data_IF_616719126112
#
_entry.id   IF_616719126112
#
_cell.length_a   1.000
_cell.length_b   1.000
_cell.length_c   1.000
_cell.angle_alpha   90.00
_cell.angle_beta   90.00
_cell.angle_gamma   90.00
#
_symmetry.space_group_name_H-M   'P 1'
#
loop_
_entity.id
_entity.type
_entity.pdbx_description
1 polymer ?
#
# COMPACT_ATOMS: atom_id res chain seq x y z
N UNK A 1 -54.47 -39.72 39.92
CA UNK A 1 -54.40 -38.50 39.41
C UNK A 1 -53.68 -37.24 39.76
N UNK A 2 -52.35 -36.51 39.87
CA UNK A 2 -51.77 -35.52 40.41
C UNK A 2 -51.99 -34.35 39.26
N UNK A 3 -52.35 -33.15 39.39
CA UNK A 3 -52.72 -31.84 39.03
C UNK A 3 -50.90 -31.43 39.03
N UNK A 4 -50.84 -31.18 37.41
CA UNK A 4 -49.46 -30.26 36.76
C UNK A 4 -49.77 -28.92 36.92
N UNK A 5 -48.99 -27.65 37.20
CA UNK A 5 -48.54 -26.71 37.11
C UNK A 5 -47.22 -26.13 37.47
N UNK A 6 -46.69 -26.17 36.40
CA UNK A 6 -46.17 -24.92 35.74
C UNK A 6 -45.16 -23.73 36.38
N UNK A 7 -43.94 -24.54 35.74
CA UNK A 7 -42.02 -23.16 36.18
C UNK A 7 -42.38 -22.51 35.03
N UNK A 8 -42.61 -21.28 35.37
CA UNK A 8 -42.17 -19.96 34.66
C UNK A 8 -40.86 -19.22 35.04
N UNK A 9 -39.86 -19.59 35.15
CA UNK A 9 -38.39 -18.56 35.39
C UNK A 9 -38.51 -17.71 33.81
N UNK A 10 -38.55 -16.64 34.05
CA UNK A 10 -38.13 -15.71 33.05
C UNK A 10 -37.10 -15.05 33.32
N UNK A 11 -35.88 -15.76 32.28
CA UNK A 11 -34.86 -15.31 31.85
C UNK A 11 -34.79 -13.66 31.59
N UNK A 12 -33.58 -12.88 32.52
CA UNK A 12 -33.86 -11.72 32.34
C UNK A 12 -33.62 -11.07 31.04
N UNK A 13 -34.40 -10.85 30.53
CA UNK A 13 -34.15 -10.48 28.63
C UNK A 13 -32.97 -8.95 29.21
N UNK A 14 -31.77 -9.21 28.60
CA UNK A 14 -30.59 -8.26 27.85
C UNK A 14 -31.57 -7.09 27.42
N UNK A 15 -31.49 -6.42 28.57
CA UNK A 15 -32.57 -4.76 27.96
C UNK A 15 -31.40 -4.27 26.96
N UNK A 16 -32.05 -3.49 25.74
CA UNK A 16 -31.69 -2.89 24.59
C UNK A 16 -30.17 -2.01 25.27
N UNK A 17 -30.85 -1.10 26.45
CA UNK A 17 -29.95 -0.17 27.39
C UNK A 17 -28.61 -0.56 27.29
N UNK A 18 -28.51 -2.20 28.48
CA UNK A 18 -27.07 -2.66 28.76
C UNK A 18 -26.52 -3.22 27.18
N UNK A 19 -27.02 -3.23 26.41
CA UNK A 19 -26.61 -3.43 25.15
C UNK A 19 -25.58 -1.99 24.87
N UNK A 20 -26.20 -1.14 24.66
CA UNK A 20 -25.66 0.21 24.01
C UNK A 20 -24.25 0.43 25.39
N UNK A 21 -24.68 0.22 26.30
CA UNK A 21 -24.14 0.65 27.43
C UNK A 21 -22.85 -0.31 27.31
N UNK A 22 -22.40 -1.32 26.98
CA UNK A 22 -21.59 -2.43 26.98
C UNK A 22 -20.83 -2.31 25.83
N UNK A 23 -21.08 -2.21 24.38
CA UNK A 23 -20.86 -1.28 23.18
C UNK A 23 -20.13 0.56 23.87
N UNK A 24 -21.08 1.43 24.37
CA UNK A 24 -20.24 2.37 24.87
C UNK A 24 -19.07 2.26 25.49
N UNK A 25 -18.94 1.52 26.37
CA UNK A 25 -17.96 0.54 27.40
C UNK A 25 -16.59 0.31 26.57
N UNK A 26 -17.11 -0.61 25.74
CA UNK A 26 -15.56 -1.17 24.68
C UNK A 26 -15.02 -0.22 23.90
N UNK A 27 -16.11 0.36 23.42
CA UNK A 27 -15.23 1.72 22.76
C UNK A 27 -14.31 2.57 23.29
N UNK A 28 -14.70 2.92 24.56
CA UNK A 28 -14.03 3.88 25.60
C UNK A 28 -13.00 3.62 25.90
N UNK A 29 -12.87 2.42 26.35
CA UNK A 29 -11.62 1.07 26.75
C UNK A 29 -10.67 1.04 25.49
N UNK A 30 -11.12 0.60 24.56
CA UNK A 30 -10.29 0.37 23.10
C UNK A 30 -9.20 2.04 22.69
N UNK A 31 -10.57 3.09 23.14
CA UNK A 31 -9.70 4.06 22.90
C UNK A 31 -8.64 5.03 23.77
N UNK A 32 -8.71 4.59 24.99
CA UNK A 32 -7.86 4.58 25.85
C UNK A 32 -6.75 3.46 26.07
N UNK A 33 -6.81 2.26 25.76
CA UNK A 33 -5.98 1.27 25.26
C UNK A 33 -5.29 2.18 23.89
N UNK A 34 -5.70 2.39 23.21
CA UNK A 34 -4.86 2.84 22.17
C UNK A 34 -4.12 4.34 22.69
N UNK A 35 -4.54 5.17 22.96
CA UNK A 35 -3.96 6.55 23.79
C UNK A 35 -2.45 6.15 24.70
N UNK A 36 -2.92 4.97 25.37
CA UNK A 36 -1.98 4.46 26.47
C UNK A 36 -0.80 3.80 25.42
N UNK A 37 -1.00 3.39 23.88
CA UNK A 37 -0.12 2.76 23.34
C UNK A 37 0.88 3.89 22.85
N UNK A 38 -0.11 4.75 22.56
CA UNK A 38 0.76 5.82 21.96
C UNK A 38 1.56 6.91 22.56
N UNK A 39 1.54 6.86 23.78
CA UNK A 39 2.21 7.52 24.66
C UNK A 39 3.33 6.45 25.38
N UNK A 40 3.47 5.30 25.24
CA UNK A 40 4.47 4.47 25.40
C UNK A 40 5.44 5.08 24.57
N UNK A 41 5.31 5.12 23.31
CA UNK A 41 6.32 5.15 22.22
C UNK A 41 7.23 6.37 22.48
N UNK A 42 6.87 7.12 22.83
CA UNK A 42 8.07 8.04 23.43
C UNK A 42 8.86 8.02 23.95
N UNK A 43 10.14 7.31 23.17
CA UNK A 43 11.63 7.14 23.65
C UNK A 43 12.22 7.80 22.96
N UNK A 44 12.89 8.54 23.09
CA UNK A 44 13.53 9.37 22.36
C UNK A 44 14.90 8.53 22.58
N UNK A 45 15.09 7.71 21.95
CA UNK A 45 16.76 7.23 21.65
C UNK A 45 17.00 5.73 20.78
N UNK A 46 17.68 6.13 19.52
CA UNK A 46 18.81 5.46 18.92
C UNK A 46 17.85 4.36 17.82
N UNK A 47 18.43 5.49 16.77
CA UNK A 47 18.00 4.68 15.73
C UNK A 47 18.63 3.09 15.52
N UNK A 48 18.09 2.02 15.01
CA UNK A 48 18.41 1.32 14.07
C UNK A 48 17.59 0.08 13.38
N UNK A 49 17.18 0.36 12.46
CA UNK A 49 16.08 -0.62 12.06
C UNK A 49 15.58 -0.39 10.65
N UNK A 50 15.13 -1.32 9.77
CA UNK A 50 15.54 -1.57 8.24
C UNK A 50 13.96 -0.73 7.74
N UNK A 51 14.12 0.47 8.35
CA UNK A 51 12.77 0.93 8.01
C UNK A 51 13.98 2.26 6.86
N UNK A 52 14.23 2.44 5.83
CA UNK A 52 14.45 3.22 4.86
C UNK A 52 13.64 4.29 5.00
N UNK A 53 14.60 5.17 5.67
CA UNK A 53 13.27 6.27 6.69
C UNK A 53 13.06 7.03 4.87
N UNK A 54 11.72 7.63 5.39
CA UNK A 54 10.85 8.24 4.07
C UNK A 54 12.30 9.29 3.26
N UNK A 55 12.74 10.04 3.94
CA UNK A 55 13.93 10.81 3.34
C UNK A 55 14.80 9.67 2.80
N UNK A 56 15.73 9.03 3.27
CA UNK A 56 16.35 8.07 1.79
C UNK A 56 15.67 7.36 0.54
N UNK A 57 14.31 7.24 0.70
CA UNK A 57 13.25 7.14 -0.37
C UNK A 57 13.23 8.02 -1.42
N UNK A 58 13.46 9.08 -0.44
CA UNK A 58 12.90 10.54 -1.46
C UNK A 58 14.56 10.81 -2.10
N UNK A 59 15.66 11.00 -1.57
CA UNK A 59 17.39 11.22 -1.85
C UNK A 59 17.12 9.96 -3.21
N UNK A 60 16.65 8.83 -2.82
CA UNK A 60 17.12 8.18 -3.97
C UNK A 60 16.35 8.34 -5.44
N UNK A 61 15.32 8.78 -4.81
CA UNK A 61 14.18 9.07 -6.06
C UNK A 61 14.39 10.41 -6.29
N UNK A 62 15.30 11.32 -5.96
CA UNK A 62 15.57 12.42 -6.64
C UNK A 62 16.86 12.17 -7.21
N UNK A 63 17.64 11.48 -6.92
CA UNK A 63 18.85 10.84 -7.87
C UNK A 63 18.09 10.29 -9.08
N UNK A 64 17.25 9.29 -8.85
CA UNK A 64 16.59 8.68 -10.09
C UNK A 64 16.48 9.86 -11.09
N UNK A 65 15.57 11.03 -10.68
CA UNK A 65 15.28 12.04 -11.93
C UNK A 65 16.09 12.85 -11.89
N UNK A 66 17.50 12.58 -11.27
CA UNK A 66 19.06 13.43 -11.52
C UNK A 66 19.07 13.20 -13.06
N UNK A 67 19.25 11.68 -12.93
CA UNK A 67 19.68 11.20 -14.56
C UNK A 67 18.41 11.07 -15.64
N UNK A 68 17.42 12.10 -15.66
CA UNK A 68 16.47 12.27 -16.78
C UNK A 68 16.01 11.02 -17.04
N UNK A 69 15.31 10.69 -16.64
CA UNK A 69 14.32 9.30 -16.67
C UNK A 69 13.45 9.98 -17.86
N UNK A 70 13.71 8.91 -19.12
CA UNK A 70 12.73 9.27 -20.13
C UNK A 70 11.20 8.64 -20.05
N UNK A 71 10.23 9.58 -19.92
CA UNK A 71 8.88 9.52 -19.60
C UNK A 71 7.85 8.53 -20.58
N UNK A 72 7.17 7.61 -20.52
CA UNK A 72 6.54 7.14 -21.11
C UNK A 72 5.02 7.68 -21.07
N UNK A 73 4.36 7.71 -22.04
CA UNK A 73 2.70 8.36 -22.87
C UNK A 73 1.69 7.29 -22.75
N UNK A 74 2.81 6.18 -23.55
CA UNK A 74 2.11 5.56 -23.64
C UNK A 74 1.37 5.02 -25.58
N UNK A 75 1.87 6.48 -26.06
CA UNK A 75 1.46 6.35 -27.43
C UNK A 75 2.73 6.08 -28.57
N UNK A 76 3.39 5.92 -28.23
CA UNK A 76 4.40 5.55 -29.23
C UNK A 76 5.02 4.18 -29.18
N UNK A 77 3.88 3.09 -28.86
CA UNK A 77 4.05 2.09 -28.81
C UNK A 77 5.26 0.90 -28.68
N UNK A 78 5.20 -0.07 -29.25
CA UNK A 78 6.40 -1.12 -29.01
C UNK A 78 7.33 -0.45 -29.00
N UNK A 79 8.00 0.52 -30.00
CA UNK A 79 8.89 1.60 -30.37
C UNK A 79 9.51 2.43 -29.19
N UNK A 80 8.43 3.17 -28.26
CA UNK A 80 8.55 4.38 -27.26
C UNK A 80 8.96 3.04 -26.20
N UNK A 81 8.16 1.95 -25.90
CA UNK A 81 7.84 1.03 -24.63
C UNK A 81 9.59 0.65 -24.51
N UNK A 82 9.90 -0.11 -26.14
CA UNK A 82 11.34 -0.07 -25.87
C UNK A 82 12.29 0.27 -25.54
N UNK A 83 12.34 1.62 -25.66
CA UNK A 83 12.97 2.61 -25.78
C UNK A 83 13.45 3.34 -23.71
N UNK A 84 12.10 3.11 -23.52
CA UNK A 84 11.53 3.70 -22.08
C UNK A 84 12.31 2.38 -21.08
N UNK A 85 12.07 1.19 -21.55
CA UNK A 85 13.22 0.44 -20.52
C UNK A 85 14.26 0.10 -20.82
N UNK A 86 15.05 0.80 -22.21
CA UNK A 86 16.81 0.63 -22.31
C UNK A 86 16.94 1.55 -21.23
N UNK A 87 16.34 3.14 -21.05
CA UNK A 87 16.55 4.18 -20.22
C UNK A 87 16.56 3.93 -18.72
N UNK A 88 15.45 3.27 -18.78
CA UNK A 88 15.39 3.45 -17.17
C UNK A 88 16.16 1.95 -16.76
N UNK A 89 16.52 0.87 -17.21
CA UNK A 89 17.35 -0.25 -17.15
C UNK A 89 19.11 0.40 -16.70
N UNK A 90 19.75 1.55 -18.01
CA UNK A 90 20.61 1.79 -18.02
C UNK A 90 20.43 2.87 -16.75
N UNK A 91 19.51 3.50 -16.21
CA UNK A 91 19.24 4.63 -14.43
C UNK A 91 19.29 3.37 -13.19
N UNK A 92 18.98 2.44 -13.16
CA UNK A 92 19.00 1.11 -12.47
C UNK A 92 20.28 0.81 -12.99
N UNK A 93 20.67 0.39 -13.57
CA UNK A 93 22.65 0.01 -13.80
C UNK A 93 23.10 0.97 -13.20
N UNK A 94 23.26 2.17 -13.48
CA UNK A 94 24.11 3.28 -12.84
C UNK A 94 23.92 3.47 -10.95
N UNK A 95 23.05 3.01 -10.56
CA UNK A 95 22.87 3.63 -9.30
C UNK A 95 22.65 2.20 -8.54
N UNK A 96 22.94 1.35 -8.82
CA UNK A 96 22.66 0.22 -8.13
C UNK A 96 21.08 0.10 -7.09
N UNK A 97 20.33 0.03 -7.92
CA UNK A 97 18.80 0.36 -6.92
C UNK A 97 18.51 -1.11 -6.69
N UNK A 98 18.09 -1.15 -5.56
CA UNK A 98 17.56 -2.35 -4.84
C UNK A 98 15.92 -2.76 -5.45
N UNK A 99 15.82 -4.13 -5.93
CA UNK A 99 15.04 -4.56 -7.17
C UNK A 99 13.27 -3.83 -6.26
N UNK A 100 13.25 -3.54 -4.97
CA UNK A 100 11.81 -3.32 -4.30
C UNK A 100 11.37 -1.85 -4.13
N UNK A 101 12.60 -1.09 -5.11
CA UNK A 101 12.53 0.43 -5.67
C UNK A 101 12.51 0.48 -7.17
N UNK A 102 12.27 -0.50 -7.89
CA UNK A 102 12.28 -0.52 -9.31
C UNK A 102 11.42 0.06 -9.77
N UNK A 103 10.19 -0.52 -9.56
CA UNK A 103 8.60 -0.35 -9.73
C UNK A 103 8.51 0.57 -9.36
N UNK A 104 8.36 1.32 -8.29
CA UNK A 104 7.87 2.35 -7.32
C UNK A 104 8.45 3.86 -8.15
N UNK A 105 9.82 3.68 -8.87
CA UNK A 105 10.64 4.48 -9.46
C UNK A 105 10.09 4.45 -10.85
N UNK A 106 10.44 3.16 -11.54
CA UNK A 106 9.48 3.66 -12.80
C UNK A 106 8.43 3.93 -13.51
N UNK A 107 7.41 3.40 -12.82
CA UNK A 107 5.97 3.60 -12.90
C UNK A 107 5.61 5.62 -12.35
N UNK A 108 6.75 6.15 -11.96
CA UNK A 108 6.93 7.28 -11.03
C UNK A 108 7.02 8.33 -12.68
N UNK A 109 7.30 7.60 -14.06
CA UNK A 109 7.83 8.39 -14.96
C UNK A 109 6.55 7.82 -15.99
N UNK A 110 5.44 7.17 -15.67
CA UNK A 110 4.72 7.08 -16.51
C UNK A 110 3.94 8.37 -16.64
N UNK A 111 3.20 8.64 -17.71
CA UNK A 111 2.47 9.61 -17.94
C UNK A 111 1.12 9.65 -19.18
N UNK A 112 0.30 10.24 -18.94
CA UNK A 112 -0.98 10.35 -19.93
C UNK A 112 -1.80 8.67 -20.10
N UNK A 113 -1.59 8.08 -21.12
CA UNK A 113 -2.27 6.99 -21.18
C UNK A 113 -1.72 5.77 -20.22
N UNK A 114 -0.77 6.17 -20.09
CA UNK A 114 0.50 4.66 -19.81
C UNK A 114 0.14 4.74 -18.07
N UNK A 115 0.20 6.26 -17.56
CA UNK A 115 0.16 6.94 -15.83
C UNK A 115 -1.76 6.23 -15.68
N UNK A 116 -2.94 6.37 -16.70
CA UNK A 116 -3.92 5.94 -16.11
C UNK A 116 -4.53 4.25 -16.23
N UNK A 117 -3.64 4.11 -16.96
CA UNK A 117 -3.49 2.10 -17.29
C UNK A 117 -3.14 1.36 -15.77
N UNK A 118 -1.42 2.45 -15.38
CA UNK A 118 -1.18 1.65 -13.93
C UNK A 118 -1.63 2.70 -12.91
N UNK A 119 -2.41 3.52 -13.02
CA UNK A 119 -3.67 3.81 -11.73
C UNK A 119 -4.56 2.62 -11.60
N UNK A 120 -5.29 2.35 -12.76
CA UNK A 120 -6.04 1.05 -12.78
C UNK A 120 -5.86 0.00 -12.44
N UNK A 121 -4.40 -0.69 -13.24
CA UNK A 121 -4.08 -1.74 -12.65
C UNK A 121 -3.55 -2.12 -10.88
N UNK A 122 -3.31 -0.91 -10.51
CA UNK A 122 -3.14 -0.83 -8.62
C UNK A 122 -4.01 -0.47 -8.20
N UNK A 123 -5.25 0.11 -8.87
CA UNK A 123 -6.74 0.28 -7.71
C UNK A 123 -7.49 -1.00 -7.37
N UNK A 124 -7.39 -2.27 -7.65
CA UNK A 124 -7.97 -3.54 -6.69
C UNK A 124 -7.03 -3.74 -6.03
N UNK A 125 -5.48 -3.57 -5.96
CA UNK A 125 -4.76 -4.23 -4.95
C UNK A 125 -4.38 -3.34 -3.83
N UNK A 126 -4.20 -1.89 -4.21
CA UNK A 126 -3.73 -0.64 -3.73
C UNK A 126 -2.12 -0.38 -4.22
N UNK A 127 -1.67 0.65 -3.88
CA UNK A 127 -0.36 1.35 -4.77
C UNK A 127 0.87 0.38 -3.86
N UNK A 128 0.40 0.07 -2.88
CA UNK A 128 1.92 -0.18 -1.98
C UNK A 128 1.72 -2.05 -2.54
N UNK A 129 0.77 -2.81 -3.22
CA UNK A 129 0.95 -3.86 -3.21
C UNK A 129 1.42 -4.20 -4.49
N UNK A 130 0.54 -3.00 -5.62
CA UNK A 130 1.23 -2.71 -6.76
C UNK A 130 2.80 -2.66 -7.27
N UNK A 131 2.95 -1.61 -6.14
CA UNK A 131 4.50 -1.80 -5.89
C UNK A 131 5.45 -3.07 -5.74
N UNK A 132 4.94 -3.54 -4.82
CA UNK A 132 5.80 -5.04 -4.83
C UNK A 132 5.84 -5.69 -6.34
N UNK A 133 5.13 -5.75 -7.19
CA UNK A 133 5.65 -7.19 -8.18
C UNK A 133 7.10 -6.50 -8.96
N UNK A 134 7.56 -7.48 -9.41
CA UNK A 134 9.10 -7.54 -9.88
C UNK A 134 9.04 -6.30 -11.07
N UNK A 135 10.23 -6.29 -11.57
CA UNK A 135 10.40 -5.11 -12.48
C UNK A 135 10.27 -5.85 -13.96
N UNK A 136 10.73 -7.34 -13.56
CA UNK A 136 10.14 -8.33 -15.06
C UNK A 136 9.06 -8.48 -15.33
N UNK A 137 7.57 -8.66 -14.54
CA UNK A 137 6.78 -8.57 -13.92
C UNK A 137 6.00 -7.09 -14.49
N UNK A 138 6.25 -6.06 -14.37
CA UNK A 138 5.95 -4.76 -14.56
C UNK A 138 6.44 -4.62 -16.59
N UNK A 139 7.53 -5.25 -16.82
CA UNK A 139 7.63 -5.22 -18.25
C UNK A 139 6.63 -6.01 -19.09
N UNK A 140 6.09 -7.02 -19.09
CA UNK A 140 5.55 -8.34 -19.29
C UNK A 140 4.07 -7.41 -19.30
N UNK A 141 3.69 -6.92 -18.28
CA UNK A 141 2.32 -5.92 -18.39
C UNK A 141 1.97 -4.76 -19.44
N UNK A 142 3.44 -3.95 -19.36
CA UNK A 142 3.15 -3.34 -20.33
C UNK A 142 3.44 -3.30 -21.56
N UNK A 143 4.45 -4.46 -21.80
CA UNK A 143 4.42 -5.19 -23.43
C UNK A 143 3.22 -5.98 -24.18
N UNK A 144 2.28 -6.68 -22.83
CA UNK A 144 0.83 -7.02 -23.15
C UNK A 144 0.01 -5.96 -23.22
N UNK A 145 0.66 -4.74 -22.99
CA UNK A 145 -0.73 -3.74 -23.12
C UNK A 145 -0.38 -2.90 -24.42
N UNK A 146 0.86 -2.37 -25.04
CA UNK A 146 1.53 -1.54 -25.48
C UNK A 146 2.06 -2.21 -26.76
N UNK A 147 2.44 -3.51 -26.99
CA UNK A 147 3.05 -4.27 -28.18
C UNK A 147 1.84 -5.48 -28.51
N UNK A 148 0.54 -5.09 -29.52
CA UNK A 148 0.08 -5.79 -30.18
C UNK A 148 0.62 -6.62 -30.74
#
# INVERSE_FOLDING_TARGET
MPPKRTSTSEAPAMTQTAIRKLVADSVTAALEAQAATMANTSNPNRNTGPTGTPISKMEKYKEFISFQPFYFNGTEGAVGLIRWFERIESVFSRSRYAEENKVTFATGTLTDDALSWWNAYAQPMGVDQANKITWTELKRLLTNTYCP
#
